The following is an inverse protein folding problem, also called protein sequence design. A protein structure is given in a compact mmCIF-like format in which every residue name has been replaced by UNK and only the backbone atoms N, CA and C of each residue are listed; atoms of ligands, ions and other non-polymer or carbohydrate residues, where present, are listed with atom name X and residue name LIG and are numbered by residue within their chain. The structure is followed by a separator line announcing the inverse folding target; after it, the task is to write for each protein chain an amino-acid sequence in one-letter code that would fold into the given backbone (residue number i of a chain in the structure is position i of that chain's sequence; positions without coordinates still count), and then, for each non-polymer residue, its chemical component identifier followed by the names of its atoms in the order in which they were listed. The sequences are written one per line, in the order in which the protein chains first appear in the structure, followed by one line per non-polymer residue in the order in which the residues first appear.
data_IF_066007584062
#
_entry.id   IF_066007584062
#
_cell.length_a   1.000
_cell.length_b   1.000
_cell.length_c   1.000
_cell.angle_alpha   90.00
_cell.angle_beta   90.00
_cell.angle_gamma   90.00
#
_symmetry.space_group_name_H-M   'P 1'
#
loop_
_entity.id
_entity.type
_entity.pdbx_description
1 polymer ?
#
# COMPACT_ATOMS: atom_id res chain seq x y z
N UNK A 1 -8.08 -16.44 4.57
CA UNK A 1 -8.79 -15.04 4.78
C UNK A 1 -8.44 -14.18 4.27
N UNK A 2 -9.16 -13.36 3.52
CA UNK A 2 -8.28 -12.22 2.71
C UNK A 2 -9.67 -11.08 2.40
N UNK A 3 -9.00 -10.69 1.36
CA UNK A 3 -9.70 -9.35 0.80
C UNK A 3 -10.15 -10.48 -0.91
N UNK A 4 -11.42 -10.31 -0.97
CA UNK A 4 -11.23 -10.63 -2.33
C UNK A 4 -12.38 -9.85 -3.36
N UNK A 5 -11.80 -9.04 -4.53
CA UNK A 5 -12.95 -8.70 -5.63
C UNK A 5 -13.52 -9.62 -6.40
N UNK A 6 -14.16 -9.79 -6.39
CA UNK A 6 -15.27 -10.78 -7.46
C UNK A 6 -15.92 -10.03 -8.82
N UNK A 7 -15.60 -10.18 -10.18
CA UNK A 7 -15.72 -9.14 -11.07
C UNK A 7 -16.26 -7.84 -10.95
N UNK A 8 -14.90 -6.80 -10.51
CA UNK A 8 -15.38 -6.10 -9.50
C UNK A 8 -15.61 -4.75 -10.35
N UNK A 9 -16.59 -4.19 -10.80
CA UNK A 9 -16.83 -2.87 -11.41
C UNK A 9 -17.36 -2.03 -10.35
N UNK A 10 -16.74 -0.37 -11.50
CA UNK A 10 -16.96 0.47 -10.89
C UNK A 10 -17.54 1.72 -11.64
N UNK A 11 -18.44 2.72 -12.09
CA UNK A 11 -18.75 3.49 -13.21
C UNK A 11 -18.93 5.00 -12.30
N UNK A 12 -18.26 5.73 -12.40
CA UNK A 12 -18.70 7.08 -11.61
C UNK A 12 -19.74 7.44 -12.85
N UNK A 13 -20.74 8.33 -12.52
CA UNK A 13 -21.89 8.82 -12.71
C UNK A 13 -22.69 8.43 -13.66
N UNK A 14 -22.72 6.91 -13.22
CA UNK A 14 -23.70 6.22 -14.26
C UNK A 14 -25.07 6.26 -14.67
N UNK A 15 -25.06 6.41 -15.89
CA UNK A 15 -26.33 6.54 -16.67
C UNK A 15 -25.89 8.62 -16.86
N UNK A 16 -25.21 9.14 -16.85
CA UNK A 16 -24.78 10.31 -17.64
C UNK A 16 -23.98 10.01 -18.56
N UNK A 17 -24.12 11.89 -19.68
CA UNK A 17 -23.19 11.42 -20.65
C UNK A 17 -21.72 11.60 -20.08
N UNK A 18 -21.31 11.70 -18.61
CA UNK A 18 -20.16 12.02 -18.37
C UNK A 18 -19.56 10.74 -17.47
N UNK A 19 -20.73 9.66 -18.40
CA UNK A 19 -20.35 8.32 -17.10
C UNK A 19 -18.76 7.75 -17.76
N UNK A 20 -17.45 7.45 -16.50
CA UNK A 20 -16.51 7.11 -16.92
C UNK A 20 -16.76 5.53 -15.63
N UNK A 21 -16.40 4.31 -16.71
CA UNK A 21 -15.95 2.92 -15.91
C UNK A 21 -14.40 3.10 -15.33
N UNK A 22 -14.48 3.10 -14.16
CA UNK A 22 -12.75 3.01 -13.59
C UNK A 22 -12.48 1.68 -13.29
N UNK A 23 -13.06 1.25 -12.76
CA UNK A 23 -12.54 -0.33 -12.63
C UNK A 23 -13.67 -1.00 -13.54
N UNK A 24 -13.36 -2.47 -14.17
CA UNK A 24 -13.80 -3.12 -14.60
C UNK A 24 -13.79 -4.43 -14.91
N UNK A 25 -14.31 -5.28 -14.20
CA UNK A 25 -14.30 -6.50 -13.85
C UNK A 25 -13.03 -7.36 -12.92
N UNK A 26 -12.62 -6.58 -12.27
CA UNK A 26 -11.40 -7.43 -11.94
C UNK A 26 -12.08 -8.30 -10.98
N UNK A 27 -10.97 -9.35 -11.08
CA UNK A 27 -11.00 -10.48 -10.09
C UNK A 27 -9.75 -10.54 -9.20
N UNK A 28 -9.56 -10.59 -7.81
CA UNK A 28 -8.20 -10.28 -7.58
C UNK A 28 -8.57 -10.53 -5.98
N UNK A 29 -7.34 -11.49 -5.53
CA UNK A 29 -7.49 -11.75 -3.86
C UNK A 29 -6.37 -11.27 -3.66
N UNK A 30 -6.59 -10.90 -2.06
CA UNK A 30 -5.17 -10.44 -1.18
C UNK A 30 -5.03 -11.14 -0.09
N UNK A 31 -4.30 -12.07 -0.19
CA UNK A 31 -4.24 -13.05 1.43
C UNK A 31 -3.81 -12.34 2.77
N UNK A 32 -3.56 -12.71 3.66
CA UNK A 32 -3.25 -12.44 5.17
C UNK A 32 -2.09 -12.26 4.67
N UNK A 33 -1.99 -10.95 5.30
CA UNK A 33 0.14 -11.54 5.25
C UNK A 33 0.92 -11.00 4.28
N UNK A 34 0.13 -11.46 3.13
CA UNK A 34 1.01 -10.84 1.78
C UNK A 34 0.99 -9.60 1.57
N UNK A 35 2.13 -9.05 1.05
CA UNK A 35 2.31 -7.76 0.78
C UNK A 35 1.85 -7.29 -1.24
N UNK A 36 1.06 -6.83 -0.79
CA UNK A 36 0.46 -7.04 -2.80
C UNK A 36 1.39 -5.09 -3.40
N UNK A 37 2.03 -5.14 -3.85
CA UNK A 37 1.96 -3.93 -5.10
C UNK A 37 1.09 -4.08 -6.06
N UNK A 38 0.43 -2.03 -5.83
CA UNK A 38 -0.78 -2.17 -6.88
C UNK A 38 0.00 -1.15 -7.99
N UNK A 39 0.27 -1.65 -9.13
CA UNK A 39 0.89 -0.72 -9.98
C UNK A 39 0.34 -0.44 -11.20
N UNK A 40 0.65 0.87 -12.15
CA UNK A 40 -0.71 1.26 -13.20
C UNK A 40 -0.21 2.66 -13.37
N UNK A 41 -0.39 3.12 -14.89
CA UNK A 41 -0.47 4.34 -14.90
C UNK A 41 -1.52 5.43 -14.14
N UNK A 42 -1.13 6.52 -14.09
CA UNK A 42 -1.81 7.61 -13.30
C UNK A 42 -3.01 7.52 -14.68
N UNK A 43 -4.45 7.47 -13.62
CA UNK A 43 -5.91 7.09 -14.47
C UNK A 43 -6.22 5.44 -14.27
N UNK A 44 -5.60 4.54 -14.24
CA UNK A 44 -5.63 3.36 -14.29
C UNK A 44 -6.89 2.60 -13.73
N UNK A 45 -7.36 3.30 -12.62
CA UNK A 45 -8.32 3.29 -11.49
C UNK A 45 -7.56 2.84 -9.95
N UNK A 46 -6.41 2.65 -10.09
CA UNK A 46 -5.46 2.42 -8.23
C UNK A 46 -6.43 2.99 -7.47
N UNK A 47 -6.37 4.32 -7.10
CA UNK A 47 -7.44 5.08 -6.35
C UNK A 47 -8.67 4.31 -5.98
N UNK A 48 -9.38 4.46 -7.16
CA UNK A 48 -10.79 3.94 -7.02
C UNK A 48 -10.81 2.41 -6.60
N UNK A 49 -9.67 1.51 -7.19
CA UNK A 49 -9.82 0.17 -6.57
C UNK A 49 -9.28 0.32 -5.01
N UNK A 50 -8.59 0.91 -4.51
CA UNK A 50 -8.24 0.90 -3.01
C UNK A 50 -9.36 1.61 -2.67
N UNK A 51 -10.12 2.79 -2.80
CA UNK A 51 -11.72 2.66 -2.06
C UNK A 51 -12.67 1.90 -2.43
N UNK A 52 -12.83 0.98 -3.07
CA UNK A 52 -13.39 0.00 -3.18
C UNK A 52 -13.38 -1.17 -2.01
N UNK A 53 -11.78 -1.59 -1.39
CA UNK A 53 -11.20 -2.44 -0.87
C UNK A 53 -11.58 -1.72 0.09
N UNK A 54 -11.41 -0.76 0.82
CA UNK A 54 -11.72 -0.13 1.91
C UNK A 54 -12.84 -0.14 2.28
N UNK A 55 -13.90 -0.08 1.21
CA UNK A 55 -15.53 0.12 1.28
C UNK A 55 -16.24 1.91 1.53
N UNK A 56 -15.22 2.76 1.05
CA UNK A 56 -15.29 3.93 0.89
C UNK A 56 -16.23 4.16 -0.41
N UNK A 57 -16.20 3.38 -1.49
CA UNK A 57 -16.91 3.23 -2.52
C UNK A 57 -18.11 1.88 -2.73
N UNK A 58 -19.51 2.04 -3.39
CA UNK A 58 -19.93 0.82 -3.43
C UNK A 58 -20.11 0.26 -4.66
N UNK A 59 -19.44 -1.07 -5.11
CA UNK A 59 -19.54 -1.39 -6.69
C UNK A 59 -20.55 -1.43 -7.43
N UNK A 60 -20.56 -0.85 -8.51
CA UNK A 60 -21.74 -0.51 -9.52
C UNK A 60 -22.37 -1.99 -9.53
N UNK A 61 -20.97 -3.09 -9.92
CA UNK A 61 -21.70 -4.35 -10.07
C UNK A 61 -20.04 -5.34 -9.39
N UNK A 62 -20.16 -6.43 -9.05
CA UNK A 62 -19.01 -7.68 -9.20
C UNK A 62 -20.03 -7.26 -6.72
N UNK A 63 -18.61 -7.64 -6.39
CA UNK A 63 -18.45 -7.32 -5.23
C UNK A 63 -16.97 -7.30 -4.65
N UNK A 64 -17.02 -7.07 -3.00
CA UNK A 64 -16.07 -7.21 -1.97
C UNK A 64 -15.90 -7.60 -1.04
N UNK A 65 -15.60 -8.47 -1.23
CA UNK A 65 -15.20 -9.67 0.45
C UNK A 65 -14.16 -9.40 1.17
N UNK A 66 -13.92 -8.88 2.39
CA UNK A 66 -13.38 -9.13 3.11
C UNK A 66 -13.19 -9.83 4.56
N UNK A 67 -12.84 -10.95 4.45
CA UNK A 67 -12.63 -11.62 5.73
C UNK A 67 -14.00 -12.95 5.81
N UNK A 68 -14.43 -12.39 4.36
CA UNK A 68 -16.19 -13.23 3.91
C UNK A 68 -17.40 -12.32 4.35
N UNK A 69 -16.84 -11.30 4.98
CA UNK A 69 -17.88 -10.05 4.73
C UNK A 69 -18.00 -9.47 3.72
N UNK A 70 -19.27 -9.33 3.33
CA UNK A 70 -19.67 -8.36 1.85
C UNK A 70 -19.80 -7.02 2.41
N UNK A 71 -19.03 -5.95 1.46
CA UNK A 71 -18.80 -4.77 1.47
C UNK A 71 -20.10 -3.62 1.26
N UNK A 72 -20.69 -4.57 -0.21
CA UNK A 72 -22.19 -4.29 -0.27
C UNK A 72 -23.13 -4.13 0.39
N UNK A 73 -23.12 -5.30 1.64
CA UNK A 73 -23.94 -5.24 2.47
C UNK A 73 -24.23 -4.30 3.75
N UNK A 74 -24.67 -3.87 4.16
CA UNK A 74 -24.73 -2.42 4.68
C UNK A 74 -24.15 -3.19 6.55
N UNK A 75 -24.91 -3.62 6.76
CA UNK A 75 -24.15 -4.38 8.30
C UNK A 75 -23.00 -5.50 8.29
N UNK A 76 -22.57 -5.96 7.22
CA UNK A 76 -21.74 -6.68 7.00
C UNK A 76 -20.10 -5.70 6.87
N UNK A 77 -20.81 -4.67 6.08
CA UNK A 77 -20.11 -3.61 5.56
C UNK A 77 -18.82 -2.88 7.13
N UNK A 78 -19.74 -2.73 8.39
CA UNK A 78 -19.41 -2.14 9.60
C UNK A 78 -18.49 -3.17 9.67
N UNK A 79 -18.34 -4.19 10.32
CA UNK A 79 -17.93 -5.04 10.76
C UNK A 79 -16.28 -5.48 9.62
N UNK A 80 -16.38 -5.59 8.58
CA UNK A 80 -15.75 -5.62 7.39
C UNK A 80 -14.24 -4.32 7.49
N UNK A 81 -14.95 -3.25 7.44
CA UNK A 81 -14.14 -2.00 7.81
C UNK A 81 -13.30 -1.95 9.10
N UNK A 82 -13.88 -2.64 9.88
CA UNK A 82 -12.61 -2.94 11.19
C UNK A 82 -11.56 -3.67 10.43
N UNK A 83 -11.70 -4.39 9.59
CA UNK A 83 -10.39 -5.52 9.23
C UNK A 83 -9.29 -4.34 8.35
N UNK A 84 -10.29 -3.51 7.67
CA UNK A 84 -9.06 -2.57 6.46
C UNK A 84 -9.09 -1.30 7.60
N UNK A 85 -7.36 -0.89 7.53
CA UNK A 85 -6.47 0.57 7.73
C UNK A 85 -6.66 0.80 6.26
N UNK A 86 -7.01 2.21 6.31
CA UNK A 86 -6.70 3.17 4.89
C UNK A 86 -5.93 4.27 4.82
N UNK A 87 -4.93 4.38 4.36
CA UNK A 87 -3.86 5.70 4.33
C UNK A 87 -3.67 6.47 3.29
N UNK A 88 -4.19 7.19 3.19
CA UNK A 88 -4.73 7.96 1.55
C UNK A 88 -3.07 8.60 1.22
N UNK A 89 -2.88 9.08 0.12
CA UNK A 89 -2.33 10.12 0.23
C UNK A 89 -1.93 11.16 0.77
N UNK A 90 -0.92 11.80 1.38
CA UNK A 90 -0.71 12.82 2.06
C UNK A 90 -1.57 13.04 3.32
N UNK A 91 -1.28 11.37 4.45
CA UNK A 91 -2.20 11.30 5.47
C UNK A 91 -1.77 12.69 6.45
N UNK A 92 -0.80 12.81 6.59
CA UNK A 92 -0.75 14.18 7.31
C UNK A 92 -1.47 15.24 7.56
N UNK A 93 -2.64 15.81 6.30
CA UNK A 93 -3.70 16.18 6.32
C UNK A 93 -5.62 16.19 6.83
N UNK A 94 -4.34 14.60 7.25
CA UNK A 94 -5.95 14.33 7.80
C UNK A 94 -5.94 14.74 9.70
N UNK A 95 -4.74 15.34 10.18
CA UNK A 95 -4.69 15.08 11.46
C UNK A 95 -5.09 16.23 12.15
N UNK A 96 -6.24 16.46 12.91
CA UNK A 96 -7.06 17.14 13.50
C UNK A 96 -7.25 17.58 14.69
N UNK A 97 -6.84 16.92 16.09
CA UNK A 97 -6.53 16.76 17.23
C UNK A 97 -5.59 17.66 17.53
N UNK A 98 -5.82 18.20 19.11
CA UNK A 98 -5.07 18.97 19.75
C UNK A 98 -3.57 18.11 19.88
N UNK A 99 -3.95 17.24 20.50
CA UNK A 99 -2.57 16.27 20.81
C UNK A 99 -2.27 14.92 19.56
N UNK A 100 -0.99 14.20 19.26
CA UNK A 100 -0.66 13.58 18.44
C UNK A 100 -1.29 11.88 19.36
N UNK A 101 -1.50 12.09 20.58
CA UNK A 101 -1.88 10.76 21.12
C UNK A 101 -3.12 10.89 21.09
N UNK A 102 -3.78 11.98 21.29
CA UNK A 102 -5.60 11.99 20.64
C UNK A 102 -6.09 11.54 19.44
N UNK A 103 -5.20 12.30 18.49
CA UNK A 103 -5.45 11.87 16.80
C UNK A 103 -5.41 10.70 16.98
N UNK A 104 -4.03 9.76 17.30
CA UNK A 104 -3.98 8.06 17.20
C UNK A 104 -5.14 7.32 17.78
N UNK A 105 -5.76 8.24 19.08
CA UNK A 105 -6.58 7.19 19.65
C UNK A 105 -7.77 7.37 19.12
N UNK A 106 -8.53 8.32 18.10
CA UNK A 106 -9.58 8.73 17.60
C UNK A 106 -10.06 7.15 16.93
N UNK A 107 -9.28 6.50 16.05
CA UNK A 107 -10.04 5.64 15.35
C UNK A 107 -10.28 4.03 16.55
N UNK A 108 -9.43 3.67 17.51
CA UNK A 108 -9.20 2.93 18.88
C UNK A 108 -10.89 3.45 19.52
N UNK A 109 -11.25 4.73 19.69
CA UNK A 109 -11.75 5.16 20.54
C UNK A 109 -13.62 4.83 19.54
N UNK A 110 -13.83 4.89 18.44
CA UNK A 110 -14.79 5.27 17.70
C UNK A 110 -15.15 3.45 17.55
N UNK A 111 -14.18 2.29 17.85
CA UNK A 111 -14.02 1.13 17.54
C UNK A 111 -14.68 0.56 19.09
N UNK A 112 -14.88 1.70 20.06
CA UNK A 112 -16.08 1.37 21.27
C UNK A 112 -14.78 0.42 22.41
N UNK A 113 -13.50 0.41 21.71
CA UNK A 113 -12.69 0.07 23.22
C UNK A 113 -12.44 0.70 24.14
N UNK A 114 -12.08 -0.17 25.29
CA UNK A 114 -12.22 0.84 26.75
C UNK A 114 -10.56 1.19 26.95
N UNK A 115 -10.38 2.79 27.18
CA UNK A 115 -9.25 3.96 27.88
C UNK A 115 -7.80 2.71 27.81
N UNK A 116 -7.91 1.81 29.11
CA UNK A 116 -6.97 1.24 28.54
C UNK A 116 -6.28 0.55 27.76
N UNK A 117 -7.15 -0.29 26.98
CA UNK A 117 -6.76 -0.69 25.61
C UNK A 117 -6.26 0.43 24.83
N UNK A 118 -7.27 1.67 24.69
CA UNK A 118 -6.86 2.78 23.95
C UNK A 118 -5.30 3.09 24.19
N UNK A 119 -4.76 3.22 25.43
CA UNK A 119 -3.62 4.07 25.96
C UNK A 119 -2.51 2.82 25.27
N UNK A 120 -2.51 1.70 25.68
CA UNK A 120 -2.08 0.66 25.11
C UNK A 120 -1.54 0.87 23.80
N UNK A 121 -2.63 0.23 22.65
CA UNK A 121 -2.71 0.93 21.03
C UNK A 121 -1.69 2.05 20.69
N UNK A 122 -1.71 3.02 21.55
CA UNK A 122 -1.77 4.32 21.07
C UNK A 122 0.07 4.24 21.64
N UNK A 123 0.51 3.78 22.45
CA UNK A 123 1.60 3.74 23.14
C UNK A 123 2.63 2.60 21.61
N UNK A 124 1.74 1.51 21.77
CA UNK A 124 2.49 0.98 20.22
C UNK A 124 2.54 1.18 19.10
N UNK A 125 1.27 1.95 18.54
CA UNK A 125 1.47 2.38 17.20
C UNK A 125 2.80 3.31 16.93
N UNK A 126 2.60 4.57 18.37
CA UNK A 126 3.84 5.71 18.04
C UNK A 126 5.00 5.11 18.24
N UNK A 127 5.10 3.84 18.96
CA UNK A 127 6.66 3.20 19.27
C UNK A 127 6.93 2.52 17.91
N UNK A 128 6.03 1.79 16.94
CA UNK A 128 6.12 1.48 15.90
C UNK A 128 6.66 2.13 14.85
N UNK A 129 5.74 3.33 14.77
CA UNK A 129 6.22 4.17 13.62
C UNK A 129 7.41 5.62 14.59
N UNK A 130 8.20 4.92 15.24
CA UNK A 130 9.73 5.84 15.85
C UNK A 130 9.11 7.45 16.43
N UNK A 131 7.99 7.27 16.85
CA UNK A 131 7.25 8.12 17.78
C UNK A 131 7.08 7.97 19.20
N UNK A 132 7.75 7.54 20.07
CA UNK A 132 7.83 6.83 21.16
C UNK A 132 6.33 8.15 22.25
N UNK A 133 5.45 7.61 22.29
CA UNK A 133 4.67 8.41 23.02
C UNK A 133 4.55 9.26 24.52
N UNK A 134 6.08 9.38 24.96
CA UNK A 134 6.07 10.11 26.09
C UNK A 134 7.05 10.90 25.62
N UNK A 135 7.25 11.32 24.43
CA UNK A 135 8.09 12.09 24.01
C UNK A 135 6.91 12.75 22.75
N UNK A 136 6.52 12.25 22.19
CA UNK A 136 5.48 13.09 21.45
C UNK A 136 4.03 13.11 21.63
N UNK A 137 3.43 12.27 22.40
CA UNK A 137 2.02 12.06 22.39
C UNK A 137 1.67 13.31 22.84
N UNK A 138 1.90 14.03 23.57
CA UNK A 138 1.31 15.10 24.12
C UNK A 138 1.70 16.50 23.59
N UNK A 139 2.57 16.60 22.20
CA UNK A 139 2.51 17.63 21.18
C UNK A 139 1.14 17.80 20.12
N UNK A 140 1.48 19.11 19.83
CA UNK A 140 0.50 19.53 18.63
C UNK A 140 1.02 18.80 17.74
N UNK A 141 0.20 17.51 17.00
CA UNK A 141 0.02 17.82 15.31
C UNK A 141 1.14 18.88 14.72
N UNK A 142 0.45 20.08 14.68
CA UNK A 142 0.92 20.86 13.76
C UNK A 142 2.37 21.47 14.15
N UNK A 143 2.70 21.15 15.45
CA UNK A 143 4.62 21.31 15.71
C UNK A 143 5.40 20.42 15.24
N UNK A 144 5.03 19.15 14.30
CA UNK A 144 6.02 18.13 14.37
C UNK A 144 5.81 18.47 12.43
N UNK A 145 7.74 17.87 12.30
CA UNK A 145 7.77 18.16 10.43
C UNK A 145 7.00 17.19 10.05
N UNK A 146 7.23 17.35 8.79
CA UNK A 146 6.15 16.99 7.55
C UNK A 146 6.43 15.27 7.35
N UNK A 147 7.40 14.95 8.05
CA UNK A 147 7.93 13.20 8.27
C UNK A 147 7.28 12.89 9.16
N UNK A 148 7.56 13.62 10.78
CA UNK A 148 6.67 13.15 11.45
C UNK A 148 5.68 13.24 11.64
N UNK A 149 4.26 14.47 11.38
CA UNK A 149 3.08 13.86 10.94
C UNK A 149 2.48 12.77 10.09
N UNK A 150 3.32 12.95 9.41
CA UNK A 150 3.12 11.39 8.62
C UNK A 150 3.19 10.21 9.26
N UNK A 151 3.87 10.24 9.75
CA UNK A 151 4.19 8.78 10.95
C UNK A 151 3.03 8.88 11.68
N UNK A 152 2.92 9.79 12.28
CA UNK A 152 1.94 10.04 13.21
C UNK A 152 0.47 9.98 13.06
N UNK A 153 -0.09 9.86 11.38
CA UNK A 153 -1.45 9.78 10.70
C UNK A 153 -1.41 8.10 10.60
N UNK A 154 -0.06 7.54 9.80
CA UNK A 154 0.04 6.53 9.91
C UNK A 154 -0.24 5.57 11.24
N UNK A 155 0.42 6.21 12.33
CA UNK A 155 0.15 5.09 13.73
C UNK A 155 -1.22 5.18 13.70
N UNK A 156 -2.09 6.84 13.88
CA UNK A 156 -3.39 6.36 13.72
C UNK A 156 -4.46 5.46 13.22
N UNK A 157 -4.06 5.20 11.96
CA UNK A 157 -4.44 3.79 11.14
C UNK A 157 -3.97 2.14 11.89
N UNK A 158 -2.65 2.58 12.06
CA UNK A 158 -1.73 1.15 12.73
C UNK A 158 -2.67 1.33 14.18
N UNK A 159 -2.94 1.81 14.92
CA UNK A 159 -3.70 1.69 16.49
C UNK A 159 -5.13 1.12 15.88
N UNK A 160 -5.73 0.94 14.99
CA UNK A 160 -6.83 0.43 14.90
C UNK A 160 -6.49 -1.14 15.09
N UNK A 161 -5.23 -1.13 14.71
CA UNK A 161 -4.86 -2.97 14.29
C UNK A 161 -5.53 -3.81 13.57
N UNK A 162 -5.50 -3.25 12.25
CA UNK A 162 -6.23 -4.29 11.17
C UNK A 162 -5.39 -5.06 10.49
N UNK A 163 -6.53 -5.92 10.02
CA UNK A 163 -5.51 -6.86 8.89
C UNK A 163 -5.13 -6.71 8.19
N UNK A 164 -5.50 -5.89 7.63
CA UNK A 164 -5.11 -5.35 6.20
C UNK A 164 -4.87 -3.98 6.42
N UNK A 165 -3.84 -3.57 5.40
CA UNK A 165 -3.40 -1.99 5.40
C UNK A 165 -3.29 -1.70 4.08
N UNK A 166 -3.98 -0.61 3.74
CA UNK A 166 -4.29 -0.27 2.38
C UNK A 166 -3.62 1.41 2.24
N UNK A 167 -2.26 1.19 1.43
CA UNK A 167 -1.67 2.60 1.27
C UNK A 167 -1.81 3.36 0.02
N UNK A 168 -1.90 4.51 -0.53
CA UNK A 168 -2.48 4.89 -1.17
C UNK A 168 -1.16 6.29 -1.16
N UNK A 169 -0.34 5.55 -2.13
CA UNK A 169 0.97 6.54 -2.45
C UNK A 169 1.75 6.76 -1.11
N UNK A 170 1.99 6.07 -0.18
CA UNK A 170 2.41 6.34 1.51
C UNK A 170 3.69 7.28 0.81
N UNK A 171 4.54 7.44 0.23
CA UNK A 171 6.03 7.47 -0.12
C UNK A 171 5.58 9.18 -1.15
N UNK A 172 5.02 9.18 -1.29
CA UNK A 172 4.75 10.72 -2.31
C UNK A 172 4.90 11.98 -1.45
N UNK A 173 6.21 12.68 -2.03
CA UNK A 173 6.83 13.33 -1.26
C UNK A 173 7.74 13.90 -0.73
N UNK A 174 8.26 12.22 0.04
CA UNK A 174 9.25 11.66 1.02
C UNK A 174 10.53 12.07 0.05
N UNK A 175 11.81 12.53 0.95
CA UNK A 175 12.82 12.25 0.88
C UNK A 175 13.47 10.33 1.10
N UNK A 176 14.51 10.26 0.59
CA UNK A 176 14.99 8.73 0.63
C UNK A 176 14.95 8.31 2.04
N UNK A 177 15.06 9.37 2.73
CA UNK A 177 15.17 8.86 4.46
C UNK A 177 13.91 8.29 5.16
N UNK A 178 13.22 9.27 4.35
CA UNK A 178 11.36 8.87 4.93
C UNK A 178 11.07 8.04 4.28
N UNK A 179 11.30 7.91 3.16
CA UNK A 179 10.78 6.87 2.32
C UNK A 179 11.21 5.30 3.23
N UNK A 180 12.47 5.15 3.40
CA UNK A 180 13.03 4.13 4.21
C UNK A 180 12.04 3.60 5.41
N UNK A 181 11.92 4.27 6.21
CA UNK A 181 11.26 4.89 7.67
C UNK A 181 10.12 4.44 7.19
N UNK A 182 9.17 4.77 6.39
CA UNK A 182 8.07 4.25 5.75
C UNK A 182 8.12 2.67 5.81
N UNK A 183 8.95 2.17 5.03
CA UNK A 183 9.08 0.85 4.51
C UNK A 183 9.44 -0.13 5.57
N UNK A 184 10.09 0.10 6.36
CA UNK A 184 10.73 0.03 7.55
C UNK A 184 9.34 -0.73 8.67
N UNK A 185 8.65 0.52 8.78
CA UNK A 185 7.19 0.56 9.99
C UNK A 185 6.38 -0.15 9.30
N UNK A 186 5.99 -0.29 7.89
CA UNK A 186 5.41 -1.11 7.15
C UNK A 186 5.23 -2.96 7.18
N UNK A 187 7.18 -2.93 7.00
CA UNK A 187 7.29 -4.60 7.18
C UNK A 187 7.48 -4.61 8.74
N UNK A 188 7.90 -3.68 9.55
CA UNK A 188 7.52 -4.10 11.47
C UNK A 188 6.28 -4.74 11.80
N UNK A 189 5.32 -3.68 10.95
CA UNK A 189 3.49 -4.22 11.60
C UNK A 189 3.90 -5.40 11.20
N UNK A 190 4.36 -5.83 9.57
CA UNK A 190 3.38 -6.81 9.09
C UNK A 190 4.37 -7.88 9.93
N UNK A 191 5.50 -7.83 9.99
CA UNK A 191 5.97 -9.24 11.30
C UNK A 191 5.78 -9.52 12.06
N UNK A 192 4.82 -8.46 12.78
CA UNK A 192 4.67 -8.53 14.12
C UNK A 192 3.24 -8.71 14.32
N UNK A 193 2.24 -8.49 13.37
CA UNK A 193 0.95 -8.71 13.50
C UNK A 193 0.34 -9.98 12.17
N UNK A 194 1.19 -10.02 11.30
CA UNK A 194 0.57 -10.96 9.78
C UNK A 194 -0.52 -9.74 8.81
N UNK A 195 -0.03 -9.03 9.35
CA UNK A 195 -1.00 -7.96 8.24
C UNK A 195 -0.67 -7.85 7.47
N UNK A 196 -1.85 -8.19 6.45
CA UNK A 196 -1.71 -7.85 4.46
C UNK A 196 -1.85 -6.36 4.40
N UNK A 197 -1.19 -6.29 3.10
CA UNK A 197 -0.42 -4.88 2.90
C UNK A 197 -0.59 -4.67 1.33
N UNK A 198 -1.61 -3.97 1.22
CA UNK A 198 -2.11 -3.70 -0.59
C UNK A 198 -1.00 -2.09 -0.58
N UNK A 199 -0.05 -1.99 -1.56
CA UNK A 199 0.50 -0.59 -1.57
C UNK A 199 0.26 -0.10 -3.33
N UNK A 200 -0.65 1.08 -3.03
CA UNK A 200 -0.31 1.77 -4.43
C UNK A 200 1.04 2.70 -4.52
N UNK A 201 2.17 2.31 -5.75
CA UNK A 201 2.85 3.01 -6.12
C UNK A 201 3.42 3.21 -7.41
N UNK A 202 3.98 4.67 -7.31
CA UNK A 202 4.60 5.03 -8.92
C UNK A 202 5.81 4.63 -9.10
N UNK A 203 6.75 4.59 -8.46
CA UNK A 203 7.65 3.49 -7.48
C UNK A 203 7.97 2.71 -7.76
N UNK A 204 8.56 2.01 -9.17
CA UNK A 204 8.88 0.39 -9.54
C UNK A 204 9.37 -0.51 -8.68
N UNK A 205 10.52 0.77 -8.17
CA UNK A 205 11.87 0.31 -6.65
C UNK A 205 11.12 -0.20 -5.43
N UNK A 206 10.13 1.12 -5.01
CA UNK A 206 9.82 0.23 -3.92
C UNK A 206 8.88 -0.69 -3.87
N UNK A 207 8.22 -1.33 -5.03
CA UNK A 207 7.34 -2.22 -5.44
C UNK A 207 8.13 -3.26 -5.17
N UNK A 208 9.22 -3.06 -6.17
CA UNK A 208 10.59 -4.24 -6.45
C UNK A 208 10.63 -4.97 -4.96
N UNK A 209 11.41 -3.97 -4.47
CA UNK A 209 11.75 -4.22 -3.05
C UNK A 209 10.96 -4.49 -1.71
N UNK A 210 9.73 -4.62 -1.40
CA UNK A 210 8.61 -5.10 -1.01
C UNK A 210 7.28 -5.95 -1.16
N UNK A 211 7.01 -6.15 -2.48
CA UNK A 211 6.07 -7.04 -3.17
C UNK A 211 6.26 -8.20 -3.33
N UNK A 212 5.44 -8.96 -2.51
CA UNK A 212 5.54 -10.41 -2.71
C UNK A 212 4.91 -11.00 -4.05
N UNK A 213 3.78 -9.85 -4.35
CA UNK A 213 3.06 -9.99 -5.80
C UNK A 213 2.76 -8.55 -6.46
N UNK A 214 2.98 -8.55 -7.31
CA UNK A 214 2.62 -6.93 -8.04
C UNK A 214 1.40 -7.55 -9.42
N UNK A 215 0.32 -6.29 -8.52
CA UNK A 215 -0.96 -6.49 -9.84
C UNK A 215 -0.58 -5.18 -10.31
N UNK A 216 -1.03 -5.39 -11.66
CA UNK A 216 -0.43 -4.55 -13.23
C UNK A 216 -2.03 -4.23 -13.13
N UNK A 217 -2.73 -2.88 -13.46
CA UNK A 217 -3.72 -2.26 -13.60
C UNK A 217 -3.74 -1.08 -14.89
N UNK A 218 -4.31 -1.28 -15.78
CA UNK A 218 -4.27 -0.42 -16.98
C UNK A 218 -5.57 -0.44 -17.46
N UNK A 219 -6.24 0.99 -17.77
CA UNK A 219 -7.11 1.42 -18.17
C UNK A 219 -9.14 0.27 -17.01
N UNK A 220 -8.56 0.85 -15.81
CA UNK A 220 -9.48 -0.42 -15.20
C UNK A 220 -9.78 -1.47 -14.83
N UNK A 221 -8.83 -2.42 -15.60
CA UNK A 221 -9.26 -3.83 -16.01
C UNK A 221 -7.49 -4.46 -14.95
N UNK A 222 -7.59 -5.39 -14.51
CA UNK A 222 -6.06 -6.34 -13.98
C UNK A 222 -5.97 -6.89 -15.08
N UNK A 223 -4.33 -6.60 -15.33
CA UNK A 223 -3.87 -6.92 -16.64
C UNK A 223 -3.18 -8.55 -16.38
N UNK A 224 -2.36 -8.34 -15.27
CA UNK A 224 -1.56 -9.30 -14.00
C UNK A 224 -1.37 -9.36 -13.06
N UNK A 225 -1.49 -10.25 -12.06
CA UNK A 225 -1.05 -10.39 -11.06
C UNK A 225 -0.05 -11.58 -10.28
N UNK A 226 1.54 -11.37 -10.38
CA UNK A 226 2.58 -12.26 -10.11
C UNK A 226 3.74 -12.09 -9.61
N UNK A 227 4.24 -13.05 -8.85
CA UNK A 227 5.57 -12.46 -8.71
C UNK A 227 6.52 -11.55 -9.11
N UNK A 228 7.05 -10.31 -8.58
CA UNK A 228 8.16 -9.36 -9.12
C UNK A 228 8.55 -9.56 -10.00
N UNK A 229 9.46 -10.85 -9.66
CA UNK A 229 10.65 -11.44 -11.14
C UNK A 229 9.93 -12.22 -12.24
N UNK A 230 8.37 -12.56 -12.71
CA UNK A 230 7.88 -12.78 -13.62
C UNK A 230 7.29 -11.11 -13.76
N UNK A 231 6.90 -10.29 -13.57
CA UNK A 231 6.59 -8.72 -13.55
C UNK A 231 7.27 -8.08 -14.38
N UNK A 232 8.37 -7.96 -13.88
CA UNK A 232 9.63 -7.37 -14.71
C UNK A 232 10.79 -8.08 -15.32
N UNK A 233 10.02 -9.12 -16.25
CA UNK A 233 10.69 -9.65 -17.07
C UNK A 233 9.85 -9.38 -18.23
N UNK A 234 8.81 -9.29 -18.52
CA UNK A 234 7.92 -8.90 -19.68
C UNK A 234 8.23 -6.88 -19.40
N UNK A 235 9.35 -7.08 -19.91
CA UNK A 235 9.79 -5.61 -20.11
C UNK A 235 8.87 -5.16 -21.22
N UNK A 236 8.68 -5.42 -22.74
CA UNK A 236 7.90 -5.02 -23.51
C UNK A 236 6.74 -4.61 -23.21
N UNK A 237 6.05 -5.56 -22.60
CA UNK A 237 4.58 -5.52 -21.96
C UNK A 237 4.34 -4.14 -21.23
N UNK A 238 5.40 -3.91 -20.24
CA UNK A 238 5.13 -3.07 -19.41
C UNK A 238 5.28 -1.90 -20.13
N UNK A 239 6.17 -1.59 -20.67
CA UNK A 239 6.82 -0.49 -22.08
C UNK A 239 5.46 -0.25 -22.63
N UNK A 240 4.91 -1.19 -23.26
CA UNK A 240 3.76 -0.92 -23.61
C UNK A 240 2.53 -0.27 -22.91
N UNK A 241 2.46 -0.42 -21.64
CA UNK A 241 1.27 0.19 -20.59
C UNK A 241 1.78 1.42 -20.27
N UNK A 242 2.88 2.14 -20.56
CA UNK A 242 3.29 3.50 -19.80
C UNK A 242 4.16 3.13 -18.69
N UNK A 243 4.63 1.95 -18.46
CA UNK A 243 4.83 1.56 -16.65
C UNK A 243 6.88 1.52 -16.93
N UNK A 244 7.38 2.48 -16.56
CA UNK A 244 8.68 2.13 -16.34
C UNK A 244 9.61 0.69 -15.52
N UNK A 245 10.25 0.55 -16.03
CA UNK A 245 11.41 -0.61 -14.91
C UNK A 245 11.85 -0.06 -14.27
N UNK A 246 12.39 -0.66 -12.85
CA UNK A 246 13.25 -0.23 -12.23
C UNK A 246 14.60 -0.17 -12.57
N UNK A 247 15.14 0.54 -12.09
CA UNK A 247 16.57 1.04 -12.39
C UNK A 247 17.45 -0.31 -12.31
N UNK A 248 17.69 -1.17 -11.61
CA UNK A 248 18.21 -2.37 -12.06
C UNK A 248 17.74 -3.15 -13.17
N UNK A 249 16.42 -3.32 -12.80
CA UNK A 249 16.43 -4.03 -14.32
C UNK A 249 16.86 -3.43 -15.86
N UNK A 250 17.01 -1.53 -15.68
CA UNK A 250 17.25 -1.71 -17.14
C UNK A 250 19.04 -1.56 -16.88
N UNK A 251 19.87 -1.52 -16.00
CA UNK A 251 20.94 -1.77 -15.98
C UNK A 251 21.62 -2.98 -16.22
N UNK A 252 20.63 -3.97 -15.87
CA UNK A 252 20.96 -5.46 -16.24
C UNK A 252 21.03 -5.90 -17.58
N UNK A 253 19.57 -5.54 -18.05
CA UNK A 253 19.39 -5.25 -19.49
C UNK A 253 20.65 -4.46 -20.16
N UNK A 254 20.94 -3.63 -19.82
CA UNK A 254 22.25 -2.86 -20.89
C UNK A 254 23.43 -3.60 -20.87
N UNK A 255 23.79 -4.23 -19.91
CA UNK A 255 24.93 -5.22 -19.67
C UNK A 255 24.90 -6.52 -20.41
N UNK A 256 23.70 -7.35 -20.67
CA UNK A 256 23.26 -8.23 -21.51
C UNK A 256 23.65 -7.74 -22.75
N UNK A 257 23.19 -6.56 -23.16
CA UNK A 257 23.46 -5.92 -24.71
C UNK A 257 24.47 -5.49 -25.04
N UNK A 258 25.70 -5.56 -23.80
CA UNK A 258 26.94 -5.58 -23.91
C UNK A 258 27.47 -7.06 -24.15
N UNK A 259 27.21 -8.28 -23.76
CA UNK A 259 27.36 -9.67 -24.05
C UNK A 259 27.49 -9.89 -22.49
N UNK A 260 27.31 -9.30 -21.50
CA UNK A 260 27.85 -9.62 -20.20
C UNK A 260 26.51 -10.65 -19.60
N UNK A 261 26.76 -11.90 -18.85
CA UNK A 261 25.50 -12.87 -18.79
C UNK A 261 25.03 -12.00 -17.38
N UNK A 262 23.73 -11.93 -17.49
CA UNK A 262 23.38 -11.29 -16.29
C UNK A 262 22.24 -11.53 -15.96
N UNK A 263 21.77 -12.16 -15.16
CA UNK A 263 20.31 -13.19 -15.03
C UNK A 263 18.97 -11.74 -14.64
N UNK A 264 17.90 -12.11 -14.47
CA UNK A 264 16.63 -10.97 -14.45
C UNK A 264 16.51 -10.71 -13.16
N UNK A 265 17.53 -9.72 -12.76
CA UNK A 265 17.75 -8.94 -11.05
C UNK A 265 16.87 -7.54 -11.12
N UNK A 266 15.92 -7.56 -10.19
CA UNK A 266 14.94 -6.08 -10.24
C UNK A 266 14.95 -5.34 -9.29
N UNK A 267 16.07 -5.86 -7.69
CA UNK A 267 16.42 -4.86 -6.99
C UNK A 267 17.82 -4.41 -7.24
N UNK A 268 18.32 -3.21 -6.27
CA UNK A 268 19.16 -2.86 -5.91
C UNK A 268 20.34 -3.95 -5.13
N UNK A 269 19.92 -4.50 -4.58
CA UNK A 269 20.69 -5.39 -3.78
C UNK A 269 21.19 -6.62 -4.38
N UNK A 270 20.21 -6.74 -4.92
CA UNK A 270 20.63 -8.41 -6.29
C UNK A 270 21.48 -8.13 -6.89
N UNK A 271 21.60 -7.13 -7.70
CA UNK A 271 21.97 -6.80 -8.49
C UNK A 271 23.48 -5.95 -8.36
N UNK A 272 23.64 -5.45 -7.03
CA UNK A 272 25.03 -5.07 -6.24
C UNK A 272 25.91 -6.69 -5.97
N UNK A 273 25.01 -7.37 -5.20
CA UNK A 273 25.57 -8.69 -4.97
C UNK A 273 25.96 -9.56 -6.08
N UNK A 274 25.35 -9.46 -7.00
CA UNK A 274 26.02 -10.04 -8.81
C UNK A 274 27.20 -9.19 -9.38
N UNK A 275 27.38 -7.91 -9.52
CA UNK A 275 28.39 -7.46 -9.79
C UNK A 275 29.33 -7.46 -8.70
N UNK A 276 29.64 -7.51 -7.51
CA UNK A 276 30.61 -7.95 -6.85
C UNK A 276 31.11 -9.21 -6.51
N UNK A 277 30.60 -10.14 -6.55
CA UNK A 277 30.92 -11.52 -6.70
C UNK A 277 31.74 -11.83 -8.26
N UNK A 278 31.16 -10.88 -9.18
CA UNK A 278 32.48 -11.24 -10.56
C UNK A 278 33.14 -10.45 -10.03
N UNK A 279 33.63 -9.05 -9.67
CA UNK A 279 34.87 -8.09 -9.39
C UNK A 279 35.52 -9.16 -8.51
N UNK A 280 35.52 -10.35 -7.82
CA UNK A 280 36.44 -10.77 -7.35
C UNK A 280 37.08 -11.80 -8.14
N UNK A 281 36.55 -12.15 -9.43
CA UNK A 281 37.28 -13.51 -10.36
C UNK A 281 37.69 -12.90 -11.19
N UNK A 282 38.35 -11.42 -11.30
CA UNK A 282 38.88 -10.62 -12.38
C UNK A 282 40.84 -10.61 -12.11
#
# INVERSE_FOLDING_TARGET
MAIQLEKLTYEYMQGSALSHKAVAEVDLTVEAGEFLGLIGHTGSGKSTLVQLMGGLLQPTAGRVLVEGLDMGDKKQRIQARRHVGLVFQYPEYQLFEETVARDVAYGPRNMGLGEEKIQRRVETALGLVGLPAKQFGGKSPFSLSGGERRRAALAGVIAMEPKYLILDEPMAGLDPQGRRDILHTIDGLRAKTGCGVVMVSHSMEDVAQCADRIAVLHQGRLIQADAPGKIFQAEDTLQALGLELPAPCKLAAALRKRGMEVPHLYTAEALTAFLLERRGHV
#
